data_IF_312438031548
#
_entry.id   IF_312438031548
#
_cell.length_a   1.000
_cell.length_b   1.000
_cell.length_c   1.000
_cell.angle_alpha   90.00
_cell.angle_beta   90.00
_cell.angle_gamma   90.00
#
_symmetry.space_group_name_H-M   'P 1'
#
loop_
_entity.id
_entity.type
_entity.pdbx_description
1 polymer ?
#
# COMPACT_ATOMS: atom_id res chain seq x y z
N UNK A 1 4.56 -12.82 -15.92
CA UNK A 1 3.34 -11.80 -15.24
C UNK A 1 2.45 -11.87 -16.26
N UNK A 2 1.35 -12.49 -15.95
CA UNK A 2 -0.21 -12.54 -17.01
C UNK A 2 -1.20 -11.16 -16.69
N UNK A 3 -1.63 -10.24 -17.55
CA UNK A 3 -2.87 -9.64 -16.88
C UNK A 3 -3.55 -10.05 -16.97
N UNK A 4 -4.10 -9.58 -15.18
CA UNK A 4 -5.62 -9.66 -14.49
C UNK A 4 -6.80 -8.80 -15.42
N UNK A 5 -6.18 -7.51 -14.75
CA UNK A 5 -7.46 -6.19 -14.96
C UNK A 5 -6.76 -5.21 -16.16
N UNK A 6 -7.65 -4.10 -16.57
CA UNK A 6 -6.97 -2.71 -17.16
C UNK A 6 -8.12 -1.95 -16.41
N UNK A 7 -7.78 -0.58 -17.04
CA UNK A 7 -8.92 0.28 -17.47
C UNK A 7 -8.91 1.56 -15.90
N UNK A 8 -7.79 1.53 -15.24
CA UNK A 8 -7.53 2.63 -13.79
C UNK A 8 -6.71 3.76 -14.64
N UNK A 9 -6.32 4.63 -13.34
CA UNK A 9 -5.63 5.58 -13.95
C UNK A 9 -4.22 5.26 -12.90
N UNK A 10 -4.64 5.62 -11.55
CA UNK A 10 -3.55 5.39 -10.87
C UNK A 10 -4.21 3.92 -9.65
N UNK A 11 -3.76 2.90 -10.08
CA UNK A 11 -4.39 1.97 -9.02
C UNK A 11 -3.55 1.68 -7.88
N UNK A 12 -4.22 1.86 -6.60
CA UNK A 12 -3.38 1.63 -4.97
C UNK A 12 -4.75 0.65 -4.39
N UNK A 13 -3.75 0.38 -3.33
CA UNK A 13 -4.03 -0.15 -2.14
C UNK A 13 -4.80 -1.60 -2.42
N UNK A 14 -4.35 -2.51 -3.62
CA UNK A 14 -4.72 -3.80 -3.76
C UNK A 14 -5.28 -4.70 -2.52
N UNK A 15 -6.27 -5.01 -2.18
CA UNK A 15 -7.06 -6.64 -1.26
C UNK A 15 -7.44 -7.34 -2.15
N UNK A 16 -7.27 -8.72 -1.90
CA UNK A 16 -7.90 -9.73 -2.16
C UNK A 16 -8.28 -10.38 -1.04
N UNK A 17 -10.04 -10.55 -0.66
CA UNK A 17 -10.99 -11.20 -0.26
C UNK A 17 -11.69 -12.10 -0.92
N UNK A 18 -12.13 -13.18 -0.06
CA UNK A 18 -13.43 -13.96 -1.02
C UNK A 18 -13.44 -14.29 -2.38
N UNK A 19 -12.18 -14.67 -3.37
CA UNK A 19 -11.71 -15.24 -4.33
C UNK A 19 -12.29 -13.71 -5.60
N UNK A 20 -12.33 -12.14 -4.55
CA UNK A 20 -12.36 -10.98 -5.12
C UNK A 20 -11.24 -9.86 -4.86
N UNK A 21 -11.06 -9.39 -5.70
CA UNK A 21 -9.58 -8.15 -5.59
C UNK A 21 -10.78 -6.54 -5.58
N UNK A 22 -10.21 -6.65 -4.54
CA UNK A 22 -10.80 -4.78 -4.51
C UNK A 22 -9.03 -3.59 -4.94
N UNK A 23 -9.88 -2.89 -5.44
CA UNK A 23 -8.73 -1.69 -5.99
C UNK A 23 -8.68 -0.51 -5.64
N UNK A 24 -8.18 0.48 -5.38
CA UNK A 24 -8.77 2.28 -5.35
C UNK A 24 -7.96 2.31 -6.40
N UNK A 25 -8.69 3.72 -7.25
CA UNK A 25 -8.30 4.25 -8.18
C UNK A 25 -8.14 5.95 -8.07
N UNK A 26 -7.21 6.46 -7.29
CA UNK A 26 -7.26 7.64 -6.51
C UNK A 26 -7.03 8.50 -7.63
N UNK A 27 -6.55 8.50 -9.07
CA UNK A 27 -6.81 9.76 -10.15
C UNK A 27 -8.27 9.53 -10.56
N UNK A 28 -8.47 8.45 -10.96
CA UNK A 28 -9.52 7.60 -11.62
C UNK A 28 -11.00 7.86 -10.82
N UNK A 29 -11.57 8.01 -9.32
CA UNK A 29 -12.32 8.21 -8.82
C UNK A 29 -13.03 7.30 -8.67
N UNK A 30 -12.55 6.04 -8.75
CA UNK A 30 -13.19 4.80 -8.55
C UNK A 30 -12.63 3.75 -7.27
N UNK A 31 -13.65 2.82 -6.94
CA UNK A 31 -13.39 1.46 -6.58
C UNK A 31 -13.29 0.81 -7.53
N UNK A 32 -12.44 0.11 -7.78
CA UNK A 32 -12.85 -1.15 -9.01
C UNK A 32 -12.80 -2.61 -8.14
N UNK A 33 -13.39 -3.42 -8.40
CA UNK A 33 -13.67 -5.16 -7.94
C UNK A 33 -14.23 -5.55 -9.06
N UNK A 34 -14.16 -6.97 -9.04
CA UNK A 34 -14.70 -8.17 -9.55
C UNK A 34 -15.62 -8.92 -8.38
N UNK A 35 -15.77 -7.98 -7.08
CA UNK A 35 -16.63 -9.37 -5.96
C UNK A 35 -18.11 -9.99 -6.39
N UNK A 36 -18.50 -9.17 -6.89
CA UNK A 36 -20.51 -9.24 -7.60
C UNK A 36 -20.44 -9.58 -9.17
N UNK A 37 -19.31 -9.70 -10.31
CA UNK A 37 -18.83 -10.56 -11.06
C UNK A 37 -17.94 -10.09 -11.98
N UNK A 38 -18.00 -9.44 -13.23
CA UNK A 38 -17.08 -9.03 -14.01
C UNK A 38 -16.14 -7.77 -13.70
N UNK A 39 -15.19 -7.87 -13.88
CA UNK A 39 -14.54 -6.55 -13.16
C UNK A 39 -15.05 -5.10 -13.98
N UNK A 40 -15.16 -4.48 -12.94
CA UNK A 40 -15.70 -3.41 -13.02
C UNK A 40 -15.25 -1.82 -12.00
N UNK A 41 -15.51 -0.79 -12.42
CA UNK A 41 -15.03 0.60 -11.55
C UNK A 41 -16.49 1.22 -11.00
N UNK A 42 -16.67 0.97 -9.81
CA UNK A 42 -17.69 1.70 -9.07
C UNK A 42 -17.38 3.37 -8.74
N UNK A 43 -17.52 4.41 -9.41
CA UNK A 43 -17.27 5.59 -9.33
C UNK A 43 -17.84 6.17 -7.82
N UNK A 44 -16.58 7.33 -7.32
CA UNK A 44 -16.71 7.89 -5.70
C UNK A 44 -16.55 8.98 -5.83
N UNK A 45 -17.38 9.40 -5.26
CA UNK A 45 -17.53 10.89 -4.61
C UNK A 45 -16.12 11.55 -3.88
N UNK A 46 -15.89 10.28 -3.11
CA UNK A 46 -14.43 10.39 -2.10
C UNK A 46 -13.54 9.38 -2.54
N UNK A 47 -12.37 9.43 -2.55
CA UNK A 47 -11.78 7.84 -2.97
C UNK A 47 -10.51 7.94 -2.12
N UNK A 48 -10.93 6.58 -1.29
CA UNK A 48 -9.73 6.26 -0.58
C UNK A 48 -8.23 5.63 -1.27
N UNK A 49 -7.33 6.13 -0.60
CA UNK A 49 -6.14 5.19 -0.80
C UNK A 49 -5.71 3.62 -0.92
N UNK A 50 -5.30 3.53 0.63
CA UNK A 50 -5.51 1.75 1.05
C UNK A 50 -6.82 1.75 1.16
N UNK A 51 -6.30 0.34 1.22
CA UNK A 51 -7.80 -0.24 1.62
C UNK A 51 -7.29 -1.45 2.36
N UNK A 52 -8.48 -1.95 3.38
CA UNK A 52 -8.02 -3.04 4.46
C UNK A 52 -9.18 -3.82 5.21
N UNK A 53 -9.48 -5.16 4.65
CA UNK A 53 -11.07 -5.59 5.60
C UNK A 53 -10.13 -5.66 7.30
N UNK A 54 -11.23 -5.41 7.70
CA UNK A 54 -12.12 -5.50 8.75
C UNK A 54 -12.06 -6.94 9.12
N UNK A 55 -11.76 -7.08 10.90
CA UNK A 55 -11.77 -8.34 11.09
C UNK A 55 -14.15 -8.37 10.52
N UNK A 56 -14.47 -8.37 10.92
CA UNK A 56 -16.21 -8.25 10.48
C UNK A 56 -16.00 -8.51 9.28
N UNK A 57 -15.25 -8.25 8.39
CA UNK A 57 -15.04 -8.05 6.89
C UNK A 57 -15.30 -7.43 6.31
N UNK A 58 -15.99 -6.03 6.94
CA UNK A 58 -15.81 -5.12 6.36
C UNK A 58 -14.82 -4.28 5.62
N UNK A 59 -14.64 -3.64 4.29
CA UNK A 59 -14.32 -2.91 4.02
C UNK A 59 -13.93 -1.54 4.09
N UNK A 60 -12.93 -1.43 4.95
CA UNK A 60 -11.57 0.08 5.23
C UNK A 60 -11.02 1.00 4.19
N UNK A 61 -11.49 1.78 4.36
CA UNK A 61 -10.82 2.85 3.29
C UNK A 61 -9.95 4.37 3.96
N UNK A 62 -8.46 4.42 3.54
CA UNK A 62 -8.30 5.46 3.88
C UNK A 62 -8.53 6.76 3.13
N UNK A 63 -9.31 7.52 3.45
CA UNK A 63 -10.04 8.73 2.59
C UNK A 63 -8.85 9.94 2.55
N UNK A 64 -8.13 9.55 1.28
CA UNK A 64 -7.03 10.31 0.80
C UNK A 64 -6.99 11.65 1.43
N UNK A 65 -7.77 12.59 1.34
CA UNK A 65 -8.11 13.76 1.12
C UNK A 65 -9.09 14.52 2.84
N UNK A 66 -9.53 13.21 3.14
CA UNK A 66 -10.67 14.12 4.26
C UNK A 66 -10.28 13.49 5.56
N UNK A 67 -8.94 13.14 6.20
CA UNK A 67 -8.72 13.00 7.21
C UNK A 67 -9.47 11.95 8.23
N UNK A 68 -10.03 10.67 7.41
CA UNK A 68 -10.72 9.82 8.28
C UNK A 68 -10.30 8.68 7.09
N UNK A 69 -11.20 7.32 8.23
CA UNK A 69 -10.97 6.16 7.80
C UNK A 69 -12.27 6.13 7.52
N UNK A 70 -13.11 5.17 6.65
CA UNK A 70 -14.35 5.10 6.15
C UNK A 70 -14.45 3.72 5.83
N UNK A 71 -15.94 2.64 6.05
CA UNK A 71 -15.83 1.67 5.57
C UNK A 71 -17.30 1.63 4.22
N UNK A 72 -16.89 0.80 3.87
CA UNK A 72 -17.71 0.27 2.59
C UNK A 72 -19.13 -0.33 2.70
N UNK A 73 -20.37 1.01 2.10
CA UNK A 73 -21.82 0.36 2.74
C UNK A 73 -21.69 -0.32 1.66
N UNK A 74 -21.55 -1.01 0.37
CA UNK A 74 -22.17 -0.69 -1.35
C UNK A 74 -21.86 -0.11 -2.02
N UNK A 75 -22.22 1.72 -1.38
CA UNK A 75 -22.83 2.45 -2.68
C UNK A 75 -21.04 3.37 -2.44
N UNK A 76 -20.77 3.59 -0.81
CA UNK A 76 -19.94 4.99 -0.40
C UNK A 76 -19.16 4.45 0.38
N UNK A 77 -18.38 5.11 1.36
CA UNK A 77 -17.44 4.96 1.87
C UNK A 77 -18.08 5.77 3.69
N UNK A 78 -18.80 5.83 3.93
CA UNK A 78 -19.15 6.41 5.66
C UNK A 78 -18.43 6.24 7.14
N UNK A 79 -18.57 7.40 7.35
CA UNK A 79 -17.41 7.63 8.67
C UNK A 79 -17.20 6.39 9.46
N UNK A 80 -15.79 6.13 9.85
CA UNK A 80 -15.28 4.59 10.57
C UNK A 80 -14.41 5.32 12.06
N UNK A 81 -13.67 6.05 11.65
CA UNK A 81 -12.67 7.18 12.46
C UNK A 81 -12.47 8.04 12.34
N UNK A 82 -12.51 9.35 13.03
CA UNK A 82 -12.16 10.48 12.53
C UNK A 82 -10.45 10.55 12.95
N UNK A 83 -9.20 11.13 11.56
CA UNK A 83 -8.41 11.28 11.99
C UNK A 83 -7.95 12.97 12.21
N UNK A 84 -8.69 13.55 12.03
CA UNK A 84 -8.59 15.26 11.80
C UNK A 84 -7.74 15.56 12.80
N UNK A 85 -7.44 15.83 13.61
CA UNK A 85 -6.94 15.88 15.27
C UNK A 85 -5.53 15.22 14.89
N UNK A 86 -5.05 14.26 13.98
CA UNK A 86 -3.73 13.85 14.14
C UNK A 86 -2.99 13.35 12.75
N UNK A 87 -3.98 13.73 12.22
CA UNK A 87 -3.34 13.54 10.38
C UNK A 87 -2.79 15.53 10.25
N UNK A 88 -1.74 15.00 9.52
CA UNK A 88 -1.67 16.72 8.74
C UNK A 88 -1.21 16.42 7.54
N UNK A 89 -1.34 15.00 6.60
CA UNK A 89 -1.17 15.45 5.10
C UNK A 89 -2.26 14.32 4.79
N UNK A 90 -2.26 14.20 3.41
CA UNK A 90 -2.94 13.04 2.75
C UNK A 90 -2.49 11.61 3.00
N UNK A 91 -3.89 10.63 3.32
CA UNK A 91 -3.39 9.28 3.93
C UNK A 91 -3.45 8.44 2.89
N UNK A 92 -2.24 7.65 3.00
CA UNK A 92 -1.68 6.96 1.85
C UNK A 92 -2.33 5.52 2.24
N UNK A 93 -1.44 4.38 2.40
CA UNK A 93 -1.96 2.79 2.84
C UNK A 93 -2.44 2.77 4.09
N UNK A 94 -2.63 1.07 4.51
CA UNK A 94 -3.11 0.93 5.37
C UNK A 94 -3.16 -0.58 5.74
N UNK A 95 -3.08 -1.17 6.69
CA UNK A 95 -2.25 -2.26 7.36
C UNK A 95 -3.82 -1.78 8.43
N UNK A 96 -4.30 -3.53 8.84
CA UNK A 96 -4.89 -3.68 10.57
C UNK A 96 -4.10 -4.91 10.92
N UNK A 97 -4.37 -5.01 12.34
CA UNK A 97 -3.96 -6.37 12.91
C UNK A 97 -5.90 -7.69 13.53
N UNK A 98 -5.06 -8.70 13.98
CA UNK A 98 -6.62 -9.09 14.25
C UNK A 98 -7.58 -8.66 15.29
N UNK A 99 -6.75 -8.02 15.79
CA UNK A 99 -7.71 -7.37 16.85
C UNK A 99 -8.89 -6.13 16.57
N UNK A 100 -8.31 -5.80 15.25
CA UNK A 100 -9.28 -4.52 15.13
C UNK A 100 -8.37 -3.45 14.73
N UNK A 101 -7.04 -3.08 15.38
CA UNK A 101 -6.21 -1.83 15.34
C UNK A 101 -6.09 -1.95 14.18
N UNK A 102 -6.30 -0.47 13.10
CA UNK A 102 -5.38 -0.03 12.32
C UNK A 102 -4.55 1.06 12.14
N UNK A 103 -3.80 0.63 11.52
CA UNK A 103 -2.63 1.30 11.47
C UNK A 103 -2.61 1.89 9.60
N UNK A 104 -2.36 3.73 9.42
CA UNK A 104 -2.50 3.88 8.27
C UNK A 104 -1.32 5.22 8.17
N UNK A 105 -0.35 5.61 7.15
CA UNK A 105 0.41 5.79 6.83
C UNK A 105 -0.50 7.20 6.86
N UNK A 106 0.13 8.86 7.05
CA UNK A 106 -0.37 10.42 6.81
C UNK A 106 1.20 10.89 6.46
N UNK A 107 1.14 11.35 4.65
CA UNK A 107 2.67 11.46 4.15
C UNK A 107 2.81 13.01 4.82
N UNK A 108 1.95 13.74 5.77
CA UNK A 108 2.29 14.98 6.32
C UNK A 108 2.40 16.14 5.92
N UNK A 109 2.32 16.08 4.23
CA UNK A 109 2.41 17.07 3.33
C UNK A 109 1.74 16.93 1.98
N UNK A 110 1.14 17.95 0.92
CA UNK A 110 0.69 17.58 0.13
C UNK A 110 1.49 17.66 -1.00
N UNK A 111 1.74 16.72 -1.61
CA UNK A 111 3.40 16.48 -2.67
C UNK A 111 2.84 17.25 -3.89
N UNK A 112 1.12 16.36 -4.32
CA UNK A 112 0.74 17.09 -5.46
C UNK A 112 0.44 18.66 -5.61
N UNK A 113 0.34 18.65 -4.36
CA UNK A 113 -0.05 20.10 -4.10
C UNK A 113 1.00 21.21 -4.68
N UNK A 114 2.38 20.57 -4.27
CA UNK A 114 3.83 21.30 -4.40
C UNK A 114 3.86 21.86 -3.16
N UNK A 115 3.67 21.49 -1.86
CA UNK A 115 3.78 22.14 -0.41
C UNK A 115 5.34 21.19 -0.60
N UNK A 116 6.32 21.76 0.96
CA UNK A 116 7.34 21.80 0.95
C UNK A 116 7.27 20.31 1.79
N UNK A 117 8.64 19.24 2.03
CA UNK A 117 8.51 18.24 1.91
C UNK A 117 8.89 18.20 3.74
N UNK A 118 7.87 17.36 3.95
CA UNK A 118 7.48 17.26 5.88
C UNK A 118 8.15 15.74 6.13
N UNK A 119 8.16 15.37 7.00
CA UNK A 119 8.21 14.19 7.73
C UNK A 119 6.98 13.69 8.09
N UNK A 120 6.44 12.93 7.41
CA UNK A 120 4.64 11.98 7.75
C UNK A 120 4.93 11.23 8.72
N UNK A 121 4.02 10.37 9.14
CA UNK A 121 3.74 9.29 10.12
C UNK A 121 3.07 8.54 9.51
N UNK A 122 2.99 7.26 11.13
CA UNK A 122 2.29 6.83 11.43
C UNK A 122 1.13 6.52 12.74
N UNK A 123 -0.38 6.82 12.05
CA UNK A 123 -1.57 7.00 12.51
C UNK A 123 -1.84 5.37 12.78
N UNK A 124 -2.95 5.39 14.67
CA UNK A 124 -3.25 4.06 14.77
C UNK A 124 -4.87 4.34 15.38
N UNK A 125 -5.66 3.55 14.71
CA UNK A 125 -7.17 3.63 15.20
C UNK A 125 -6.78 2.43 15.77
N UNK A 126 -7.24 2.22 17.17
CA UNK A 126 -7.27 1.33 17.62
C UNK A 126 -8.56 0.49 18.14
N UNK A 127 -8.72 -1.18 18.67
CA UNK A 127 -9.64 -1.00 18.42
C UNK A 127 -10.88 -0.84 19.22
N UNK A 128 -11.11 0.05 20.45
CA UNK A 128 -12.20 0.94 20.97
C UNK A 128 -12.32 2.39 20.23
N UNK A 129 -11.68 2.53 19.11
CA UNK A 129 -11.88 3.85 18.12
C UNK A 129 -10.92 4.94 18.86
N UNK A 130 -10.07 4.59 19.81
CA UNK A 130 -8.95 5.27 20.00
C UNK A 130 -8.09 5.88 19.13
N UNK A 131 -7.95 7.14 18.40
CA UNK A 131 -7.04 7.24 17.66
C UNK A 131 -5.61 8.17 18.11
N UNK A 132 -4.31 8.10 17.62
CA UNK A 132 -3.51 8.76 17.90
C UNK A 132 -2.21 8.16 17.16
N UNK A 133 -1.03 9.20 17.04
CA UNK A 133 -0.16 8.88 16.28
C UNK A 133 0.99 7.74 17.02
N UNK A 134 0.74 6.81 16.07
CA UNK A 134 1.82 5.52 16.59
C UNK A 134 3.49 5.66 16.01
N UNK A 135 4.05 6.30 15.15
CA UNK A 135 5.34 6.91 14.89
C UNK A 135 5.03 8.27 14.66
N UNK A 136 6.08 8.85 14.87
CA UNK A 136 6.66 10.33 14.03
C UNK A 136 8.13 10.26 12.78
N UNK A 137 7.74 10.84 12.51
CA UNK A 137 9.44 11.43 11.43
C UNK A 137 9.65 10.11 10.24
N UNK A 138 8.77 9.56 9.93
CA UNK A 138 8.80 8.40 8.72
C UNK A 138 8.89 9.41 7.56
N UNK A 139 9.54 9.18 6.23
CA UNK A 139 9.90 10.03 5.16
C UNK A 139 9.26 9.73 4.12
N UNK A 140 8.13 10.38 3.85
CA UNK A 140 6.88 9.62 2.77
C UNK A 140 6.64 8.09 3.09
N UNK A 141 6.24 7.95 4.22
CA UNK A 141 5.21 6.59 4.26
C UNK A 141 4.84 6.40 3.29
N UNK A 142 4.55 4.81 2.94
CA UNK A 142 3.93 4.48 2.35
C UNK A 142 2.94 3.00 2.57
N UNK A 143 3.69 2.05 1.58
CA UNK A 143 2.61 0.37 1.75
C UNK A 143 3.24 -0.15 3.17
N UNK A 144 2.56 -0.57 4.31
CA UNK A 144 2.20 -1.13 5.39
C UNK A 144 1.85 -2.45 5.42
N UNK A 145 2.97 -3.52 6.13
CA UNK A 145 2.62 -4.84 6.15
C UNK A 145 3.18 -5.16 7.72
N UNK A 146 2.22 -6.11 8.31
CA UNK A 146 2.24 -7.13 9.85
C UNK A 146 2.77 -8.34 9.25
N UNK A 147 3.87 -8.65 9.82
CA UNK A 147 5.53 -9.64 9.82
C UNK A 147 5.58 -10.27 11.25
N UNK A 148 6.16 -11.20 11.16
CA UNK A 148 6.41 -11.94 12.77
C UNK A 148 5.08 -12.61 13.51
N UNK A 149 4.06 -13.01 12.72
CA UNK A 149 2.50 -13.02 12.89
C UNK A 149 1.85 -11.81 13.81
N UNK A 150 2.16 -10.59 13.44
CA UNK A 150 2.08 -9.04 13.65
C UNK A 150 3.11 -8.58 14.64
N UNK A 151 3.78 -9.47 15.11
CA UNK A 151 5.33 -8.59 15.91
C UNK A 151 5.65 -7.23 15.40
N UNK A 152 5.77 -7.68 14.25
CA UNK A 152 6.40 -6.61 13.54
C UNK A 152 6.02 -5.64 12.42
N UNK A 153 5.41 -4.14 12.26
CA UNK A 153 4.85 -3.94 11.50
C UNK A 153 6.31 -3.00 10.86
N UNK A 154 5.86 -3.45 9.38
CA UNK A 154 7.03 -2.68 8.72
C UNK A 154 6.40 -1.90 7.57
N UNK A 155 7.10 -0.63 7.18
CA UNK A 155 6.35 0.63 6.98
C UNK A 155 7.80 0.67 5.74
N UNK A 156 7.40 0.95 4.15
CA UNK A 156 7.65 1.75 2.93
C UNK A 156 8.13 3.25 3.90
N UNK A 157 9.47 3.32 3.53
CA UNK A 157 9.78 4.96 3.29
C UNK A 157 10.38 5.66 2.04
N UNK A 158 9.16 5.51 0.98
CA UNK A 158 9.79 6.12 -0.16
C UNK A 158 11.06 7.06 -0.65
N UNK A 159 11.42 8.33 0.02
CA UNK A 159 12.59 8.99 0.21
C UNK A 159 13.49 8.31 0.70
N UNK A 160 13.81 7.68 1.73
CA UNK A 160 14.44 6.78 2.10
C UNK A 160 15.14 5.89 1.23
N UNK A 161 14.36 5.20 0.70
CA UNK A 161 14.96 4.13 -0.20
C UNK A 161 14.62 2.80 0.62
N UNK A 162 13.92 2.80 1.84
CA UNK A 162 14.37 1.64 3.07
C UNK A 162 12.91 1.01 3.18
N UNK A 163 13.03 -0.07 3.89
CA UNK A 163 11.55 -0.55 4.99
C UNK A 163 11.70 -0.10 5.90
N UNK A 164 11.02 0.19 6.69
CA UNK A 164 11.50 0.62 8.32
C UNK A 164 10.50 -0.69 9.23
N UNK A 165 11.04 -0.98 10.21
CA UNK A 165 10.22 -2.13 11.28
C UNK A 165 10.11 -1.25 12.13
N UNK A 166 9.10 -1.53 13.05
CA UNK A 166 8.71 -1.26 14.42
C UNK A 166 8.48 -2.39 15.01
N UNK A 167 8.82 -2.79 16.67
CA UNK A 167 8.10 -4.43 17.43
C UNK A 167 6.84 -3.49 17.81
N UNK A 168 5.78 -3.93 17.73
CA UNK A 168 4.51 -4.02 17.85
C UNK A 168 4.31 -4.62 19.31
N UNK A 169 3.81 -3.69 20.48
CA UNK A 169 3.64 -4.36 21.66
C UNK A 169 2.25 -4.75 21.91
N UNK A 170 1.67 -5.64 22.81
CA UNK A 170 0.39 -6.08 23.25
C UNK A 170 -0.64 -5.39 23.32
N UNK A 171 -0.04 -3.91 23.23
CA UNK A 171 -1.03 -3.29 23.54
C UNK A 171 -1.00 -2.31 22.04
N UNK A 172 -0.31 -3.09 21.34
CA UNK A 172 -0.81 -1.83 20.02
C UNK A 172 0.37 -0.95 19.54
N UNK A 173 1.32 -0.28 20.63
CA UNK A 173 2.55 0.40 20.83
C UNK A 173 3.35 0.01 19.93
N UNK A 174 3.83 1.01 18.57
CA UNK A 174 5.41 0.71 18.21
C UNK A 174 6.47 1.12 18.73
N UNK A 175 7.45 0.53 18.70
CA UNK A 175 8.68 0.57 19.60
C UNK A 175 9.75 -0.33 18.56
N UNK A 176 10.94 0.21 19.19
CA UNK A 176 12.37 -0.85 18.20
C UNK A 176 12.75 -0.08 16.84
N UNK A 177 12.21 0.45 16.40
CA UNK A 177 12.13 1.45 15.00
C UNK A 177 13.30 1.01 14.71
N UNK A 178 13.52 0.36 13.53
CA UNK A 178 15.12 -0.36 12.83
C UNK A 178 14.85 -0.30 11.47
N UNK A 179 16.03 -0.01 10.65
CA UNK A 179 15.79 -0.65 9.26
C UNK A 179 15.19 -2.06 9.02
N UNK A 180 14.16 -2.49 8.65
CA UNK A 180 14.38 -3.76 8.06
C UNK A 180 15.27 -4.27 6.70
N UNK A 181 14.95 -3.15 5.72
CA UNK A 181 15.44 -3.11 4.62
C UNK A 181 16.42 -2.36 3.85
N UNK A 182 17.41 -2.15 3.27
CA UNK A 182 18.15 -0.99 2.86
C UNK A 182 17.73 -1.06 1.26
N UNK A 183 16.76 -0.76 1.07
CA UNK A 183 16.31 -1.29 -0.74
C UNK A 183 17.47 -0.19 -1.49
N UNK A 184 18.23 1.23 -1.83
CA UNK A 184 19.24 1.33 -2.53
C UNK A 184 20.17 0.72 -2.68
N UNK A 185 20.69 -0.15 -0.99
CA UNK A 185 21.89 -0.76 -1.29
C UNK A 185 21.54 -2.40 -2.07
N UNK A 186 19.89 -3.36 -1.86
CA UNK A 186 19.74 -4.14 -2.48
C UNK A 186 19.07 -4.14 -3.86
N UNK A 187 18.56 -3.29 -4.54
CA UNK A 187 17.62 -2.86 -5.51
C UNK A 187 18.42 -2.24 -6.79
N UNK A 188 18.96 -0.99 -6.04
CA UNK A 188 19.43 0.46 -6.50
C UNK A 188 18.81 1.38 -6.02
N UNK A 189 19.67 2.39 -6.53
CA UNK A 189 19.54 4.58 -6.11
C UNK A 189 18.23 4.93 -6.62
N UNK A 190 17.35 3.95 -7.51
CA UNK A 190 16.11 4.59 -7.69
C UNK A 190 15.00 3.57 -7.41
N UNK A 191 15.21 3.05 -6.49
CA UNK A 191 14.34 2.04 -5.57
C UNK A 191 13.43 2.50 -4.56
N UNK A 192 12.36 3.18 -5.16
CA UNK A 192 11.59 3.96 -4.39
C UNK A 192 10.38 3.26 -3.81
N UNK A 193 10.36 2.61 -2.73
CA UNK A 193 9.19 1.43 -2.65
C UNK A 193 7.98 2.29 -1.80
N UNK A 194 6.95 1.73 -2.50
CA UNK A 194 5.40 2.08 -2.19
C UNK A 194 4.87 1.16 -1.85
N UNK A 195 3.90 0.45 -2.67
CA UNK A 195 2.56 -0.25 -1.83
C UNK A 195 3.63 -1.84 -1.65
N UNK A 196 3.21 -2.61 -0.02
CA UNK A 196 3.96 -3.48 0.04
C UNK A 196 3.04 -4.80 0.66
N UNK A 197 3.23 -6.37 0.86
CA UNK A 197 2.50 -7.05 1.15
C UNK A 197 3.47 -8.27 2.03
N UNK A 198 2.55 -8.59 3.01
CA UNK A 198 3.53 -9.68 4.21
C UNK A 198 3.33 -11.23 3.04
N UNK A 199 4.26 -11.74 3.40
CA UNK A 199 4.51 -12.86 3.14
C UNK A 199 5.38 -13.86 3.58
N UNK A 200 5.03 -15.25 3.84
CA UNK A 200 6.00 -16.30 4.56
C UNK A 200 7.18 -15.81 4.61
N UNK A 201 8.02 -15.71 3.68
CA UNK A 201 9.31 -15.38 3.45
C UNK A 201 9.64 -14.04 3.32
N UNK A 202 9.45 -12.80 4.06
CA UNK A 202 9.87 -11.31 4.30
C UNK A 202 8.57 -10.59 3.65
N UNK A 203 8.74 -9.55 3.03
CA UNK A 203 8.29 -8.44 2.23
C UNK A 203 8.00 -8.46 0.94
N UNK A 204 7.28 -8.53 0.11
CA UNK A 204 6.86 -8.11 -1.45
C UNK A 204 6.79 -6.62 -1.12
N UNK A 205 7.36 -5.72 -1.88
CA UNK A 205 7.61 -4.26 -2.15
C UNK A 205 7.47 -4.31 -3.70
N UNK A 206 6.68 -3.25 -4.11
CA UNK A 206 6.63 -2.51 -5.16
C UNK A 206 7.60 -1.67 -5.45
N UNK A 207 8.66 -1.30 -6.30
CA UNK A 207 9.73 -0.41 -6.31
C UNK A 207 9.09 0.60 -7.56
N UNK A 208 8.57 1.60 -7.61
CA UNK A 208 8.13 2.06 -8.59
C UNK A 208 8.94 2.82 -9.57
N UNK A 209 10.07 3.64 -9.16
CA UNK A 209 11.45 4.06 -9.93
C UNK A 209 12.39 2.81 -10.20
N UNK A 210 12.44 1.68 -9.23
CA UNK A 210 13.20 0.42 -9.03
C UNK A 210 12.97 -0.01 -10.62
N UNK A 211 11.40 -0.20 -11.29
CA UNK A 211 10.87 -1.00 -12.19
C UNK A 211 11.35 -2.99 -12.15
N UNK A 212 10.69 -2.98 -10.60
CA UNK A 212 10.68 -4.01 -10.16
C UNK A 212 10.04 -4.53 -8.32
N UNK A 213 9.32 -5.60 -8.75
CA UNK A 213 9.03 -5.97 -7.98
C UNK A 213 10.09 -6.98 -7.34
N UNK A 214 10.10 -6.88 -6.04
CA UNK A 214 10.96 -7.49 -5.23
C UNK A 214 10.46 -8.27 -3.38
N UNK A 215 11.10 -9.59 -3.37
CA UNK A 215 11.07 -9.95 -1.78
C UNK A 215 11.78 -9.83 -1.37
N UNK A 216 11.98 -9.38 0.20
CA UNK A 216 13.22 -8.55 0.95
C UNK A 216 12.55 -9.55 2.50
N UNK A 217 14.01 -10.07 2.71
CA UNK A 217 13.59 -10.46 4.00
C UNK A 217 14.98 -9.58 4.82
N UNK A 218 14.89 -9.17 5.96
CA UNK A 218 15.55 -8.87 7.06
C UNK A 218 17.06 -7.98 6.67
N UNK A 219 17.00 -6.80 5.39
CA UNK A 219 18.25 -6.79 4.77
C UNK A 219 18.97 -7.68 3.62
N UNK A 220 18.12 -9.30 3.24
CA UNK A 220 18.32 -10.08 2.04
C UNK A 220 17.66 -9.33 1.10
N UNK A 221 17.83 -9.86 -0.23
CA UNK A 221 16.78 -9.44 -1.50
C UNK A 221 16.69 -11.16 -1.88
N UNK A 222 15.49 -11.38 -1.34
CA UNK A 222 15.41 -13.02 -1.78
C UNK A 222 14.90 -13.29 -2.85
N UNK A 223 14.02 -12.50 -4.02
CA UNK A 223 13.91 -12.05 -5.15
C UNK A 223 13.49 -10.98 -5.96
N UNK A 224 14.02 -10.53 -7.71
CA UNK A 224 13.17 -9.55 -8.08
C UNK A 224 13.01 -9.93 -9.17
N UNK A 225 11.25 -9.60 -9.52
CA UNK A 225 10.59 -9.33 -10.70
C UNK A 225 10.93 -8.21 -11.17
N UNK A 226 11.65 -7.96 -12.63
CA UNK A 226 11.78 -6.85 -13.74
C UNK A 226 10.35 -6.76 -13.78
N UNK A 227 9.63 -5.47 -13.86
CA UNK A 227 8.47 -4.98 -14.61
C UNK A 227 8.76 -4.15 -16.24
N UNK A 228 10.20 -4.28 -16.74
CA UNK A 228 10.50 -3.49 -17.61
C UNK A 228 10.11 -1.91 -17.95
N UNK A 229 9.31 -1.30 -18.61
CA UNK A 229 9.26 0.22 -18.43
C UNK A 229 8.37 0.59 -17.83
N UNK A 230 7.05 -0.66 -17.19
CA UNK A 230 6.17 -0.39 -16.27
C UNK A 230 6.66 -0.27 -14.75
N UNK A 231 5.76 0.93 -14.37
CA UNK A 231 6.18 0.95 -13.08
C UNK A 231 5.60 0.53 -11.68
N UNK A 232 5.83 -0.45 -11.27
CA UNK A 232 5.08 -1.49 -10.05
C UNK A 232 3.98 -0.11 -8.91
N UNK A 233 3.14 -0.18 -8.57
CA UNK A 233 2.66 1.14 -7.74
C UNK A 233 2.44 0.15 -6.14
N UNK A 234 1.27 -1.04 -6.25
CA UNK A 234 1.49 -1.92 -5.05
C UNK A 234 1.03 -3.09 -5.43
N UNK A 235 0.76 -4.04 -4.59
CA UNK A 235 0.93 -5.62 -4.30
C UNK A 235 0.10 -5.82 -3.23
N UNK A 236 -0.55 -7.61 -3.48
CA UNK A 236 -1.87 -7.67 -2.32
C UNK A 236 -1.57 -9.99 -2.77
N UNK A 237 -1.53 -10.39 -1.79
CA UNK A 237 -1.02 -11.94 -1.69
C UNK A 237 -2.80 -12.20 -2.27
N UNK A 238 -2.82 -13.30 -2.43
CA UNK A 238 -4.03 -13.98 -2.26
C UNK A 238 -4.52 -15.36 -1.14
N UNK A 239 -2.95 -15.84 -0.50
CA UNK A 239 -3.04 -16.00 0.28
C UNK A 239 -2.82 -17.53 -0.44
N UNK A 240 -2.72 -17.91 -1.38
CA UNK A 240 -2.70 -18.93 -2.30
C UNK A 240 -1.49 -18.91 -3.31
N UNK A 241 -0.27 -17.95 -3.62
CA UNK A 241 0.66 -18.15 -3.40
C UNK A 241 0.68 -17.38 -5.22
N UNK A 242 -0.26 -16.67 -5.20
CA UNK A 242 -0.43 -15.47 -6.28
C UNK A 242 -0.13 -14.00 -6.04
N UNK A 243 0.53 -13.48 -6.40
CA UNK A 243 0.75 -12.25 -5.91
C UNK A 243 -0.26 -11.09 -7.58
N UNK A 244 -0.70 -10.32 -6.88
CA UNK A 244 -1.43 -8.92 -7.65
C UNK A 244 -0.43 -7.87 -7.36
N UNK A 245 -0.21 -7.28 -8.77
CA UNK A 245 1.17 -5.86 -9.01
C UNK A 245 0.03 -5.21 -9.78
N UNK A 246 0.04 -4.05 -9.51
CA UNK A 246 -0.48 -2.71 -9.68
C UNK A 246 0.58 -2.16 -10.83
N UNK A 247 0.50 -2.09 -12.16
CA UNK A 247 1.43 -1.55 -12.99
C UNK A 247 1.29 -0.36 -13.42
N UNK A 248 1.91 0.95 -13.84
CA UNK A 248 1.44 1.82 -14.29
C UNK A 248 2.14 2.24 -15.43
N UNK A 249 1.73 2.73 -16.61
CA UNK A 249 2.36 3.00 -17.37
C UNK A 249 2.29 4.48 -17.93
N UNK A 250 3.35 5.23 -17.95
CA UNK A 250 3.54 6.47 -18.35
C UNK A 250 3.46 6.74 -20.02
N UNK A 251 3.33 5.87 -20.57
CA UNK A 251 3.79 6.14 -22.40
C UNK A 251 4.85 6.70 -22.48
N UNK A 252 6.11 6.56 -21.74
CA UNK A 252 7.56 6.99 -21.72
C UNK A 252 7.90 8.69 -21.41
N UNK A 253 7.07 9.25 -20.49
CA UNK A 253 6.52 10.82 -20.18
C UNK A 253 7.43 10.19 -18.27
N UNK A 254 7.79 11.07 -18.05
CA UNK A 254 8.61 11.34 -16.59
C UNK A 254 7.45 11.56 -15.96
N UNK A 255 7.38 10.51 -14.47
CA UNK A 255 6.18 9.95 -14.16
C UNK A 255 5.31 11.22 -13.64
N UNK A 256 6.39 12.20 -12.56
CA UNK A 256 5.24 13.28 -12.18
C UNK A 256 4.48 13.87 -13.16
N UNK A 257 5.15 14.27 -14.64
CA UNK A 257 4.39 15.22 -15.71
C UNK A 257 3.12 13.83 -16.35
N UNK A 258 3.32 12.36 -15.77
CA UNK A 258 2.17 11.83 -16.53
C UNK A 258 1.14 12.05 -15.45
N UNK A 259 1.44 12.14 -14.17
CA UNK A 259 0.45 11.93 -12.90
C UNK A 259 -0.04 13.46 -13.41
N UNK A 260 0.34 14.57 -13.39
CA UNK A 260 -0.22 15.74 -13.47
C UNK A 260 -1.24 15.55 -14.87
N UNK A 261 -0.82 15.52 -15.55
CA UNK A 261 -1.58 15.03 -16.96
C UNK A 261 -3.07 14.58 -17.22
N UNK A 262 -2.85 13.41 -15.78
CA UNK A 262 -4.04 12.18 -16.19
C UNK A 262 -3.50 11.56 -17.19
N UNK A 263 -2.46 10.98 -17.47
CA UNK A 263 -1.96 9.92 -18.99
C UNK A 263 -1.16 9.13 -18.59
N UNK A 264 -1.29 8.79 -17.45
CA UNK A 264 -0.90 7.31 -16.71
C UNK A 264 -2.07 6.00 -17.25
N UNK A 265 -1.91 4.78 -17.49
CA UNK A 265 -2.95 3.85 -17.65
C UNK A 265 -1.74 3.05 -16.32
N UNK A 266 -2.91 2.29 -15.92
CA UNK A 266 -2.68 1.20 -14.67
C UNK A 266 -3.41 -0.01 -15.17
N UNK A 267 -2.90 -1.32 -14.75
CA UNK A 267 -3.09 -2.66 -15.04
C UNK A 267 -2.72 -3.60 -13.91
N UNK A 268 -3.60 -4.28 -13.73
CA UNK A 268 -3.17 -5.24 -12.73
C UNK A 268 -2.52 -6.69 -13.23
N UNK A 269 -1.42 -7.12 -12.92
CA UNK A 269 -0.72 -8.49 -13.37
C UNK A 269 -0.50 -9.00 -12.18
N UNK A 270 -0.89 -10.79 -12.86
CA UNK A 270 -0.88 -11.58 -11.89
C UNK A 270 0.41 -12.21 -12.24
N UNK A 271 1.25 -12.37 -10.65
CA UNK A 271 2.71 -13.55 -10.50
C UNK A 271 2.62 -14.50 -9.49
N UNK A 272 2.67 -15.43 -10.56
CA UNK A 272 2.78 -16.74 -9.73
C UNK A 272 3.88 -16.72 -8.79
N UNK A 273 3.58 -16.91 -7.27
CA UNK A 273 4.79 -17.06 -6.60
C UNK A 273 5.13 -17.97 -5.85
N UNK A 274 5.09 -19.00 -6.43
CA UNK A 274 4.83 -20.97 -6.08
C UNK A 274 6.35 -21.49 -6.10
N UNK A 275 7.10 -20.77 -6.78
CA UNK A 275 8.58 -21.45 -7.21
C UNK A 275 9.34 -20.58 -6.45
N UNK A 276 10.11 -20.89 -5.70
CA UNK A 276 11.40 -20.86 -4.46
C UNK A 276 11.36 -22.14 -3.97
N UNK A 277 11.32 -23.11 -4.55
CA UNK A 277 11.53 -24.21 -3.89
C UNK A 277 11.96 -25.44 -4.36
N UNK A 278 12.30 -25.67 -5.89
CA UNK A 278 12.97 -26.64 -6.56
C UNK A 278 14.50 -26.32 -7.17
N UNK A 279 15.11 -25.47 -6.86
CA UNK A 279 16.65 -25.48 -7.87
C UNK A 279 17.42 -25.63 -6.95
N UNK A 280 17.45 -26.61 -5.86
CA UNK A 280 19.20 -27.01 -5.40
C UNK A 280 19.65 -28.40 -6.74
#
# INVERSE_FOLDING_TARGET
MKEYATGMTWGEGPRWQHGALWLSDTQGGKLWTDHDGPWRGIPLDAVPNGLWFLPDGGLAGAMMYERRIGVWTGERFDAYADLSAVATGPLGDMAGDPYGNLYVDDVGFAAHAGEPVRPGRVLRVAADGTVGVAAEDIEFPNGLAFVDDGRTLVVAETIRQRLTAFTVAADGALTGRRTYADLARLVGEDARPDGIWAAPDGVWVATTTGHAVVLVRENELVTSVGTGTLLPIACCGDGGGRLFVTLADTGGRPLGEAMAHKAVRTTVALLDVTKAGDAL
#
